data_IF_723459382035
#
_entry.id   IF_723459382035
#
_cell.length_a   1.000
_cell.length_b   1.000
_cell.length_c   1.000
_cell.angle_alpha   90.00
_cell.angle_beta   90.00
_cell.angle_gamma   90.00
#
_symmetry.space_group_name_H-M   'P 1'
#
loop_
_entity.id
_entity.type
_entity.pdbx_description
1 polymer ?
#
# COMPACT_ATOMS: atom_id res chain seq x y z
N UNK A 1 -8.55 -32.72 -1.60
CA UNK A 1 -8.03 -31.55 -2.02
C UNK A 1 -6.51 -31.25 -2.69
N UNK A 2 -5.92 -31.57 -3.53
CA UNK A 2 -4.54 -31.80 -3.92
C UNK A 2 -4.08 -30.63 -3.78
N UNK A 3 -3.31 -30.21 -3.06
CA UNK A 3 -2.07 -29.74 -3.39
C UNK A 3 -0.91 -29.75 -4.48
N UNK A 4 -1.20 -29.21 -5.62
CA UNK A 4 -0.31 -29.37 -6.49
C UNK A 4 1.18 -29.17 -5.89
N UNK A 5 2.26 -29.65 -5.79
CA UNK A 5 3.27 -29.56 -5.52
C UNK A 5 4.24 -28.97 -6.76
N UNK A 6 4.73 -27.37 -6.39
CA UNK A 6 5.59 -26.93 -7.31
C UNK A 6 6.59 -27.86 -7.29
N UNK A 7 6.83 -27.56 -9.09
CA UNK A 7 8.30 -29.03 -8.90
C UNK A 7 8.80 -27.54 -9.64
N UNK A 8 10.00 -27.56 -8.14
CA UNK A 8 10.53 -26.50 -7.88
C UNK A 8 11.61 -26.07 -9.28
N UNK A 9 11.78 -24.72 -9.39
CA UNK A 9 13.10 -23.90 -10.15
C UNK A 9 14.27 -24.97 -10.40
N UNK A 10 14.48 -25.96 -9.57
CA UNK A 10 16.02 -27.08 -9.67
C UNK A 10 16.08 -27.87 -10.61
N UNK A 11 14.68 -28.32 -11.40
CA UNK A 11 14.30 -29.34 -12.11
C UNK A 11 14.69 -28.54 -13.62
N UNK A 12 14.22 -27.09 -13.88
CA UNK A 12 14.85 -26.40 -14.98
C UNK A 12 16.09 -25.76 -14.61
N UNK A 13 16.82 -25.73 -14.18
CA UNK A 13 18.21 -25.42 -13.94
C UNK A 13 19.05 -26.78 -14.23
N UNK A 14 18.46 -28.04 -13.81
CA UNK A 14 19.48 -29.17 -14.33
C UNK A 14 19.19 -29.17 -15.78
N UNK A 15 17.87 -29.00 -16.39
CA UNK A 15 17.92 -28.94 -18.01
C UNK A 15 18.46 -28.09 -18.63
N UNK A 16 18.94 -26.95 -17.97
CA UNK A 16 20.12 -25.65 -19.11
C UNK A 16 21.22 -26.12 -18.92
N UNK A 17 21.78 -27.13 -17.67
CA UNK A 17 22.81 -27.08 -17.28
C UNK A 17 23.15 -28.22 -18.42
N UNK A 18 22.42 -28.91 -18.40
CA UNK A 18 22.50 -30.53 -19.41
C UNK A 18 22.90 -30.08 -21.42
N UNK A 19 22.00 -29.08 -21.34
CA UNK A 19 22.41 -28.78 -22.58
C UNK A 19 23.76 -27.91 -22.87
N UNK A 20 24.24 -26.68 -21.84
CA UNK A 20 24.31 -26.32 -22.07
C UNK A 20 26.34 -27.07 -21.76
N UNK A 21 26.81 -28.13 -20.96
CA UNK A 21 27.48 -29.34 -20.89
C UNK A 21 27.72 -29.75 -21.84
N UNK A 22 26.51 -30.10 -22.75
CA UNK A 22 26.57 -31.00 -24.57
C UNK A 22 26.87 -30.03 -25.43
N UNK A 23 26.67 -28.87 -25.28
CA UNK A 23 26.90 -28.03 -26.34
C UNK A 23 28.40 -28.04 -25.78
N UNK A 24 29.20 -27.59 -24.58
CA UNK A 24 30.21 -27.30 -24.36
C UNK A 24 31.57 -28.17 -25.11
N UNK A 25 31.43 -29.91 -25.39
CA UNK A 25 31.99 -30.80 -25.27
C UNK A 25 32.05 -31.12 -27.09
N UNK A 26 30.99 -30.47 -27.41
CA UNK A 26 31.13 -30.78 -29.09
C UNK A 26 31.80 -29.76 -30.04
N UNK A 27 32.45 -28.14 -29.57
CA UNK A 27 33.19 -27.18 -30.28
C UNK A 27 33.90 -27.00 -29.37
N UNK A 28 35.17 -27.43 -29.44
CA UNK A 28 36.53 -26.63 -28.69
C UNK A 28 36.86 -25.37 -29.12
N UNK A 29 37.05 -24.35 -28.56
CA UNK A 29 37.90 -23.44 -28.44
C UNK A 29 37.26 -22.11 -28.01
N UNK A 30 37.90 -21.00 -27.88
CA UNK A 30 37.52 -19.63 -27.18
C UNK A 30 36.06 -19.45 -27.27
N UNK A 31 35.96 -19.56 -28.72
CA UNK A 31 34.68 -19.23 -28.79
C UNK A 31 33.51 -20.08 -27.84
N UNK A 32 33.73 -20.90 -27.45
CA UNK A 32 32.56 -22.14 -26.36
C UNK A 32 32.55 -20.93 -24.66
N UNK A 33 33.45 -20.25 -24.53
CA UNK A 33 33.67 -19.56 -23.28
C UNK A 33 32.75 -18.31 -23.67
N UNK A 34 32.76 -17.78 -24.98
CA UNK A 34 31.55 -16.67 -24.98
C UNK A 34 30.39 -16.86 -25.34
N UNK A 35 30.17 -17.69 -25.55
CA UNK A 35 28.60 -18.44 -25.92
C UNK A 35 28.08 -18.74 -24.32
N UNK A 36 28.80 -19.79 -23.43
CA UNK A 36 29.12 -20.23 -22.47
C UNK A 36 28.53 -19.05 -21.33
N UNK A 37 29.08 -17.45 -21.21
CA UNK A 37 28.94 -16.42 -20.28
C UNK A 37 27.92 -15.79 -20.72
N UNK A 38 27.64 -15.86 -22.41
CA UNK A 38 26.34 -15.07 -22.41
C UNK A 38 25.07 -15.64 -22.02
N UNK A 39 25.15 -17.14 -22.28
CA UNK A 39 24.10 -17.87 -21.81
C UNK A 39 23.81 -17.87 -19.69
N UNK A 40 24.88 -18.00 -19.36
CA UNK A 40 25.15 -17.37 -18.17
C UNK A 40 24.73 -15.92 -17.37
N UNK A 41 24.97 -15.40 -18.08
CA UNK A 41 24.27 -13.83 -17.77
C UNK A 41 22.82 -13.41 -18.37
N UNK A 42 22.76 -14.22 -19.69
CA UNK A 42 20.99 -14.06 -19.78
C UNK A 42 20.37 -14.64 -18.81
N UNK A 43 20.89 -16.11 -18.52
CA UNK A 43 20.18 -16.92 -17.50
C UNK A 43 20.09 -16.26 -16.26
N UNK A 44 20.86 -15.62 -15.46
CA UNK A 44 21.19 -14.61 -14.58
C UNK A 44 20.29 -13.09 -14.63
N UNK A 45 20.28 -12.54 -15.62
CA UNK A 45 19.65 -11.22 -15.84
C UNK A 45 18.35 -11.46 -15.83
N UNK A 46 18.01 -12.79 -16.72
CA UNK A 46 16.34 -12.99 -16.58
C UNK A 46 15.57 -13.54 -15.30
N UNK A 47 16.56 -14.09 -14.34
CA UNK A 47 16.15 -14.80 -12.77
C UNK A 47 16.06 -13.51 -12.55
N UNK A 48 17.08 -12.24 -12.40
CA UNK A 48 17.13 -10.82 -12.00
C UNK A 48 15.67 -10.63 -11.74
N UNK A 49 15.80 -10.38 -13.19
CA UNK A 49 14.08 -9.72 -13.68
C UNK A 49 13.00 -10.76 -13.09
N UNK A 50 12.69 -11.92 -13.14
CA UNK A 50 11.58 -12.84 -12.88
C UNK A 50 10.88 -12.06 -11.58
N UNK A 51 12.66 -12.65 -10.54
CA UNK A 51 12.75 -11.96 -9.10
C UNK A 51 12.41 -10.83 -8.98
N UNK A 52 12.86 -10.06 -9.67
CA UNK A 52 12.22 -8.49 -9.09
C UNK A 52 10.64 -7.83 -9.79
N UNK A 53 10.26 -9.12 -10.59
CA UNK A 53 8.51 -8.85 -10.94
C UNK A 53 7.89 -9.18 -9.85
N UNK A 54 8.12 -10.39 -9.32
CA UNK A 54 7.32 -10.62 -8.08
C UNK A 54 7.42 -10.43 -6.75
N UNK A 55 8.76 -9.82 -6.70
CA UNK A 55 9.05 -9.10 -5.54
C UNK A 55 8.08 -7.61 -5.18
N UNK A 56 8.00 -7.09 -6.59
CA UNK A 56 7.27 -5.82 -6.57
C UNK A 56 5.64 -6.03 -6.95
N UNK A 57 4.90 -7.53 -7.35
CA UNK A 57 3.65 -7.66 -6.93
C UNK A 57 3.66 -8.17 -5.55
N UNK A 58 4.29 -9.19 -5.31
CA UNK A 58 3.95 -8.70 -3.66
C UNK A 58 3.91 -7.67 -2.85
N UNK A 59 5.00 -7.22 -2.83
CA UNK A 59 4.70 -5.66 -2.29
C UNK A 59 3.58 -4.70 -2.84
N UNK A 60 3.49 -4.65 -4.09
CA UNK A 60 2.15 -4.64 -4.27
C UNK A 60 0.59 -4.73 -3.38
N UNK A 61 0.62 -6.16 -3.36
CA UNK A 61 -0.37 -6.48 -2.67
C UNK A 61 -0.77 -6.30 -1.25
N UNK A 62 0.72 -6.33 -0.43
CA UNK A 62 1.12 -5.77 0.91
C UNK A 62 0.46 -4.42 1.09
N UNK A 63 0.75 -3.34 0.13
CA UNK A 63 0.47 -2.18 -0.47
C UNK A 63 -0.80 -1.73 -0.34
N UNK A 64 -1.34 -2.46 -1.30
CA UNK A 64 -3.44 -2.35 -1.57
C UNK A 64 -4.00 -3.09 -0.50
N UNK A 65 -2.96 -4.33 0.55
CA UNK A 65 -3.70 -5.07 1.74
C UNK A 65 -4.11 -3.47 2.83
N UNK A 66 -2.65 -2.85 2.78
CA UNK A 66 -2.69 -1.58 3.86
C UNK A 66 -3.44 -0.70 4.19
N UNK A 67 -3.54 -0.23 2.03
CA UNK A 67 -3.96 0.99 2.04
C UNK A 67 -5.85 0.63 1.88
N UNK A 68 -6.24 -0.42 1.88
CA UNK A 68 -8.23 -1.11 2.54
C UNK A 68 -7.80 -0.79 3.75
N UNK A 69 -6.81 -1.24 4.33
CA UNK A 69 -6.48 -1.17 5.86
C UNK A 69 -6.89 -0.13 6.46
N UNK A 70 -6.19 0.62 6.15
CA UNK A 70 -6.27 2.31 6.43
C UNK A 70 -7.55 3.21 6.35
N UNK A 71 -7.84 2.20 5.02
CA UNK A 71 -9.69 3.12 4.65
C UNK A 71 -10.26 2.40 5.57
N UNK A 72 -10.65 0.87 5.55
CA UNK A 72 -11.61 0.54 6.46
C UNK A 72 -11.18 0.53 8.22
N UNK A 73 -10.33 1.34 8.69
CA UNK A 73 -10.07 1.68 10.43
C UNK A 73 -11.18 2.88 10.86
N UNK A 74 -11.30 3.77 10.36
CA UNK A 74 -12.85 4.89 10.76
C UNK A 74 -13.69 4.06 10.60
N UNK A 75 -14.00 3.38 10.33
CA UNK A 75 -15.07 3.06 9.96
C UNK A 75 -15.83 1.98 10.67
N UNK A 76 -14.51 0.57 11.11
CA UNK A 76 -14.59 -0.10 12.40
C UNK A 76 -14.39 0.67 13.96
N UNK A 77 -13.47 2.10 13.78
CA UNK A 77 -13.77 2.58 15.30
C UNK A 77 -14.81 3.03 15.33
N UNK A 78 -15.67 3.49 14.25
CA UNK A 78 -17.34 3.68 14.64
C UNK A 78 -18.20 3.05 15.19
N UNK A 79 -17.84 1.41 14.70
CA UNK A 79 -18.61 0.47 14.97
C UNK A 79 -18.07 0.05 16.57
N UNK A 80 -17.07 -0.07 16.73
CA UNK A 80 -16.67 -0.40 17.79
C UNK A 80 -16.97 0.70 18.92
N UNK A 81 -17.38 1.90 18.78
CA UNK A 81 -17.66 2.96 19.89
C UNK A 81 -19.19 2.78 19.80
N UNK A 82 -20.18 2.57 18.95
CA UNK A 82 -21.37 2.34 18.60
C UNK A 82 -21.02 0.82 19.61
N UNK A 83 -20.44 -0.06 19.59
CA UNK A 83 -21.22 -1.64 20.26
C UNK A 83 -20.42 -1.19 21.77
N UNK A 84 -19.52 -0.49 22.05
CA UNK A 84 -19.07 -0.43 23.22
C UNK A 84 -20.37 0.83 24.06
N UNK A 85 -20.58 1.85 23.74
CA UNK A 85 -21.65 2.96 24.13
C UNK A 85 -22.80 1.88 24.34
N UNK A 86 -22.99 0.83 23.47
CA UNK A 86 -24.30 -0.29 23.83
C UNK A 86 -23.74 -0.82 24.65
N UNK A 87 -22.79 -1.12 25.36
CA UNK A 87 -22.93 -1.83 26.50
C UNK A 87 -21.64 -3.28 26.57
N UNK A 88 -21.50 -3.47 25.13
CA UNK A 88 -20.78 -4.52 24.98
C UNK A 88 -19.45 -4.64 25.31
N UNK A 89 -18.90 -5.93 25.81
CA UNK A 89 -17.26 -5.64 26.06
C UNK A 89 -16.25 -5.37 24.73
N UNK A 90 -15.13 -5.61 25.21
CA UNK A 90 -13.84 -5.02 24.25
C UNK A 90 -14.10 -6.49 23.42
N UNK A 91 -13.97 -7.65 23.43
CA UNK A 91 -14.10 -8.95 23.08
C UNK A 91 -15.40 -8.95 21.87
N UNK A 92 -16.40 -8.80 22.95
CA UNK A 92 -17.51 -9.12 22.01
C UNK A 92 -17.80 -7.91 20.83
N UNK A 93 -17.98 -7.06 20.84
CA UNK A 93 -17.44 -5.43 19.91
C UNK A 93 -16.69 -6.14 19.23
N UNK A 94 -15.80 -6.41 18.97
CA UNK A 94 -14.64 -6.73 18.17
C UNK A 94 -15.29 -7.69 17.26
N UNK A 95 -15.86 -9.15 17.89
CA UNK A 95 -16.55 -10.45 16.82
C UNK A 95 -17.41 -9.44 16.51
N UNK A 96 -18.17 -8.97 16.78
CA UNK A 96 -19.73 -8.03 15.89
C UNK A 96 -19.31 -7.52 15.12
N UNK A 97 -18.25 -6.54 15.00
CA UNK A 97 -17.96 -5.60 14.01
C UNK A 97 -16.79 -6.60 13.18
N UNK A 98 -15.72 -7.36 13.45
CA UNK A 98 -15.36 -8.29 12.76
C UNK A 98 -16.26 -8.86 11.69
N UNK A 99 -17.19 -9.67 12.67
CA UNK A 99 -18.40 -10.36 11.10
C UNK A 99 -19.05 -9.29 10.79
N UNK A 100 -19.25 -8.23 10.99
CA UNK A 100 -19.99 -7.59 10.52
C UNK A 100 -19.02 -6.49 8.82
N UNK A 101 -18.04 -6.11 9.37
CA UNK A 101 -17.53 -5.29 8.31
C UNK A 101 -16.64 -6.32 7.49
N UNK A 102 -15.69 -7.27 7.74
CA UNK A 102 -14.88 -7.58 6.97
C UNK A 102 -13.53 -7.31 6.27
N UNK A 103 -13.28 -8.03 5.36
CA UNK A 103 -11.88 -7.00 4.99
C UNK A 103 -10.72 -7.15 5.68
N UNK A 104 -9.52 -6.77 5.64
CA UNK A 104 -8.49 -6.62 6.33
C UNK A 104 -8.80 -5.97 7.41
N UNK A 105 -9.19 -5.44 7.90
CA UNK A 105 -9.79 -5.07 9.45
C UNK A 105 -10.52 -6.04 10.20
N UNK A 106 -11.53 -6.28 9.69
CA UNK A 106 -12.65 -6.72 9.76
C UNK A 106 -12.12 -8.60 10.51
N UNK A 107 -11.54 -8.91 9.20
CA UNK A 107 -10.86 -10.61 9.46
C UNK A 107 -9.98 -10.52 10.57
N UNK A 108 -9.20 -9.48 10.88
CA UNK A 108 -8.37 -8.98 12.17
C UNK A 108 -8.78 -9.18 13.83
N UNK A 109 -10.18 -8.01 13.35
CA UNK A 109 -10.88 -8.00 14.85
C UNK A 109 -11.46 -9.30 14.90
N UNK A 110 -12.10 -10.09 14.38
CA UNK A 110 -12.83 -11.22 14.44
C UNK A 110 -11.21 -12.26 14.68
N UNK A 111 -10.46 -12.52 14.25
CA UNK A 111 -9.31 -12.84 14.52
C UNK A 111 -9.02 -13.38 16.11
N UNK A 112 -8.32 -11.80 16.54
CA UNK A 112 -7.91 -11.22 17.64
C UNK A 112 -9.23 -11.42 18.33
N UNK A 113 -10.54 -11.18 18.33
CA UNK A 113 -11.66 -11.81 18.84
C UNK A 113 -11.43 -13.52 19.60
N UNK A 114 -11.72 -14.36 18.56
CA UNK A 114 -11.41 -15.77 18.56
C UNK A 114 -10.01 -16.07 19.28
N UNK A 115 -8.95 -15.51 18.98
CA UNK A 115 -7.41 -15.73 19.51
C UNK A 115 -8.07 -15.68 21.28
N UNK A 116 -8.29 -14.52 21.82
CA UNK A 116 -8.89 -14.25 23.11
C UNK A 116 -10.08 -15.03 24.04
N UNK A 117 -10.74 -15.59 22.71
CA UNK A 117 -12.16 -16.46 23.51
C UNK A 117 -11.22 -18.09 23.29
N UNK A 118 -10.75 -18.19 23.12
CA UNK A 118 -9.58 -19.24 22.83
C UNK A 118 -7.94 -19.40 23.96
N UNK A 119 -8.30 -18.13 24.59
CA UNK A 119 -7.52 -18.24 26.20
C UNK A 119 -6.08 -17.51 25.62
N UNK A 120 -6.30 -17.31 24.49
CA UNK A 120 -4.46 -16.47 24.28
C UNK A 120 -4.33 -15.10 24.88
N UNK A 121 -3.66 -14.87 25.13
CA UNK A 121 -2.80 -13.63 25.74
C UNK A 121 -3.70 -12.40 24.91
N UNK A 122 -4.92 -11.80 25.49
CA UNK A 122 -5.28 -10.07 24.90
C UNK A 122 -4.07 -9.07 24.62
N UNK A 123 -2.81 -9.00 25.42
CA UNK A 123 -1.92 -8.30 24.89
C UNK A 123 -1.30 -8.54 23.76
N UNK A 124 -1.15 -10.08 23.41
CA UNK A 124 -0.30 -10.39 22.19
C UNK A 124 -1.52 -10.17 21.12
N UNK A 125 -2.90 -10.27 21.11
CA UNK A 125 -3.61 -10.55 20.34
C UNK A 125 -3.82 -9.34 19.93
N UNK A 126 -4.10 -8.17 21.05
CA UNK A 126 -4.55 -6.52 20.65
C UNK A 126 -3.20 -5.95 19.99
N UNK A 127 -2.02 -6.76 20.09
CA UNK A 127 -0.94 -6.09 20.20
C UNK A 127 -0.81 -6.31 18.06
N UNK A 128 -1.39 -7.28 17.90
CA UNK A 128 -1.36 -7.55 16.29
C UNK A 128 -2.18 -7.29 15.51
N UNK A 129 -3.09 -6.68 16.11
CA UNK A 129 -4.17 -5.66 15.74
C UNK A 129 -3.83 -4.33 15.68
N UNK A 130 -2.75 -3.76 16.51
CA UNK A 130 -2.26 -2.66 17.28
C UNK A 130 -1.02 -2.53 15.57
N UNK A 131 -0.70 -3.41 14.91
CA UNK A 131 -0.06 -3.74 14.14
C UNK A 131 -0.79 -2.54 12.67
N UNK A 132 -1.68 -3.03 12.39
CA UNK A 132 -2.71 -1.91 11.50
C UNK A 132 -2.38 -0.22 11.61
N UNK A 133 -1.75 0.33 10.44
CA UNK A 133 -1.64 1.58 10.52
C UNK A 133 -2.64 2.57 11.06
N UNK A 134 -2.10 3.10 11.94
CA UNK A 134 -3.38 4.02 13.07
C UNK A 134 -4.30 3.27 14.30
N UNK A 135 -4.08 1.83 13.95
CA UNK A 135 -5.24 1.31 15.19
C UNK A 135 -4.42 1.43 16.71
N UNK A 136 -3.09 1.07 16.68
CA UNK A 136 -2.37 1.08 17.35
C UNK A 136 -2.96 1.51 19.06
N UNK A 137 -3.35 2.98 18.93
CA UNK A 137 -3.97 3.68 20.35
C UNK A 137 -5.00 2.91 20.51
N UNK A 138 -6.24 2.64 19.46
CA UNK A 138 -7.40 1.97 19.24
C UNK A 138 -7.18 0.71 20.15
N UNK A 139 -6.13 -0.31 19.56
CA UNK A 139 -5.62 -1.31 20.26
C UNK A 139 -5.41 -1.49 21.99
N UNK A 140 -4.61 -0.72 22.00
CA UNK A 140 -4.53 -0.40 23.29
C UNK A 140 -5.33 0.15 24.70
N UNK A 141 -6.45 0.50 24.29
CA UNK A 141 -7.25 1.39 24.46
C UNK A 141 -8.76 0.10 24.79
N UNK A 142 -8.82 -0.82 24.34
CA UNK A 142 -9.43 -1.85 24.21
C UNK A 142 -9.17 -3.20 24.98
N UNK A 143 -7.44 -3.38 24.93
CA UNK A 143 -6.91 -4.02 25.47
C UNK A 143 -6.97 -3.92 27.18
N UNK A 144 -6.91 -2.65 27.83
CA UNK A 144 -6.79 -2.03 28.98
C UNK A 144 -8.25 -1.39 29.61
N UNK A 145 -9.30 -1.46 28.64
CA UNK A 145 -10.40 -1.61 28.84
C UNK A 145 -10.90 -3.32 29.24
N UNK A 146 -10.50 -4.43 28.45
CA UNK A 146 -10.57 -5.80 28.83
C UNK A 146 -9.90 -6.37 30.30
N UNK A 147 -8.78 -5.63 30.12
CA UNK A 147 -8.12 -6.21 31.33
C UNK A 147 -8.52 -5.49 32.77
N UNK A 148 -8.75 -4.18 32.52
CA UNK A 148 -9.14 -3.67 33.82
C UNK A 148 -10.79 -3.18 34.05
N UNK A 149 -11.82 -3.31 33.18
CA UNK A 149 -12.84 -3.14 33.19
C UNK A 149 -13.13 -2.06 33.14
N UNK A 150 -12.19 -0.72 32.90
CA UNK A 150 -12.15 0.92 32.59
C UNK A 150 -13.10 0.83 31.54
N UNK A 151 -13.87 2.11 31.81
CA UNK A 151 -15.07 2.71 30.76
C UNK A 151 -13.98 3.01 29.52
N UNK A 152 -14.45 2.36 28.38
CA UNK A 152 -14.16 2.53 27.15
C UNK A 152 -14.82 3.44 25.86
N UNK A 153 -16.05 3.55 26.26
CA UNK A 153 -16.94 4.02 25.72
C UNK A 153 -16.29 5.38 24.83
N UNK A 154 -16.21 6.67 26.06
CA UNK A 154 -15.86 8.05 25.96
C UNK A 154 -14.17 7.87 24.63
N UNK A 155 -13.34 7.39 25.45
CA UNK A 155 -12.34 7.08 24.65
C UNK A 155 -12.11 6.49 23.44
N UNK A 156 -13.12 5.54 23.25
CA UNK A 156 -12.95 4.73 21.96
C UNK A 156 -13.85 5.81 20.76
N UNK A 157 -15.11 6.13 21.47
CA UNK A 157 -15.81 7.54 20.52
C UNK A 157 -14.96 8.50 20.26
N UNK A 158 -14.33 9.04 20.59
CA UNK A 158 -13.02 10.02 20.50
C UNK A 158 -11.85 9.32 19.42
N UNK A 159 -11.39 8.64 19.82
CA UNK A 159 -10.58 7.76 18.54
C UNK A 159 -11.13 7.70 17.08
N UNK A 160 -12.77 6.96 17.08
CA UNK A 160 -13.10 7.15 16.14
C UNK A 160 -13.71 8.30 15.47
N UNK A 161 -13.68 9.44 16.03
CA UNK A 161 -14.23 10.84 16.02
C UNK A 161 -12.87 11.28 15.47
N UNK A 162 -11.99 11.19 15.89
CA UNK A 162 -10.34 11.65 15.35
C UNK A 162 -9.92 10.52 14.23
N UNK A 163 -10.02 9.59 13.69
CA UNK A 163 -10.07 8.83 13.07
C UNK A 163 -10.97 9.18 11.32
N UNK A 164 -12.16 9.61 11.90
CA UNK A 164 -13.22 9.98 10.69
C UNK A 164 -12.41 11.45 10.14
N UNK A 165 -12.01 12.50 11.68
CA UNK A 165 -11.81 13.16 10.79
C UNK A 165 -10.31 13.88 10.26
N UNK A 166 -9.62 12.71 10.44
CA UNK A 166 -8.22 12.39 9.09
C UNK A 166 -8.60 11.71 8.14
N UNK A 167 -9.44 10.87 8.09
CA UNK A 167 -9.93 10.21 6.49
C UNK A 167 -10.77 11.73 5.78
N UNK A 168 -11.51 12.49 6.53
CA UNK A 168 -12.25 13.66 5.75
C UNK A 168 -11.25 14.62 5.20
N UNK A 169 -10.11 15.07 6.14
CA UNK A 169 -9.04 16.12 5.54
C UNK A 169 -8.06 14.90 4.48
N UNK A 170 -7.90 13.91 4.84
CA UNK A 170 -7.05 13.00 3.53
C UNK A 170 -8.15 13.32 1.98
N UNK A 171 -9.29 13.14 2.45
CA UNK A 171 -10.25 13.08 1.03
C UNK A 171 -10.63 14.57 0.70
N UNK A 172 -10.16 15.45 1.22
CA UNK A 172 -9.93 17.31 0.96
C UNK A 172 -9.29 17.62 0.31
N UNK A 173 -7.96 17.10 0.86
CA UNK A 173 -6.38 16.99 0.18
C UNK A 173 -6.52 16.20 -1.24
N UNK A 174 -6.58 15.40 -1.34
CA UNK A 174 -7.32 14.43 -2.35
C UNK A 174 -7.79 15.05 -3.71
N UNK A 175 -9.41 16.11 -3.22
CA UNK A 175 -10.23 17.14 -4.21
C UNK A 175 -8.99 18.25 -4.52
N UNK A 176 -8.32 18.38 -3.71
CA UNK A 176 -7.80 19.49 -4.03
C UNK A 176 -6.70 19.27 -4.97
N UNK A 177 -5.50 18.14 -4.87
CA UNK A 177 -4.76 17.80 -6.01
C UNK A 177 -5.70 17.56 -7.38
N UNK A 178 -6.23 16.72 -7.40
CA UNK A 178 -6.96 16.43 -8.42
C UNK A 178 -7.75 17.96 -9.08
N UNK A 179 -8.14 18.92 -8.49
CA UNK A 179 -8.55 20.05 -9.00
C UNK A 179 -7.33 20.92 -9.76
N UNK A 180 -5.71 20.97 -9.59
CA UNK A 180 -4.61 21.12 -9.77
C UNK A 180 -4.31 20.45 -10.78
N UNK A 181 -4.33 19.04 -11.15
CA UNK A 181 -4.42 18.65 -12.15
C UNK A 181 -5.40 18.60 -13.35
N UNK A 182 -6.67 19.08 -13.14
CA UNK A 182 -7.56 19.28 -13.74
C UNK A 182 -7.27 20.84 -14.43
N UNK A 183 -7.11 21.59 -13.83
CA UNK A 183 -6.80 23.19 -14.19
C UNK A 183 -5.20 23.44 -14.13
N UNK A 184 -3.94 22.33 -14.88
CA UNK A 184 -2.89 22.51 -14.66
C UNK A 184 -2.70 22.53 -16.53
N UNK A 185 -3.38 21.86 -17.54
CA UNK A 185 -3.25 21.81 -18.44
C UNK A 185 -3.65 23.01 -19.63
N UNK A 186 -4.74 23.62 -18.50
CA UNK A 186 -5.66 25.04 -19.43
C UNK A 186 -4.38 25.61 -19.11
N UNK A 187 -3.85 26.21 -17.90
CA UNK A 187 -2.90 26.71 -17.54
C UNK A 187 -1.56 27.03 -18.40
N UNK A 188 -0.93 25.58 -18.78
CA UNK A 188 -0.21 25.68 -19.37
C UNK A 188 -0.23 26.16 -20.91
N UNK A 189 -1.38 25.77 -21.52
CA UNK A 189 -1.82 26.08 -22.91
C UNK A 189 -2.14 27.45 -23.43
N UNK A 190 -2.45 28.31 -21.60
CA UNK A 190 -3.11 29.70 -21.86
C UNK A 190 -1.45 30.32 -21.88
N UNK A 191 -0.70 30.14 -21.22
CA UNK A 191 0.64 30.92 -20.85
C UNK A 191 1.74 31.27 -22.16
N UNK A 192 1.63 30.29 -23.11
CA UNK A 192 2.27 30.68 -24.55
C UNK A 192 1.37 31.84 -25.06
N UNK A 193 -0.16 31.11 -25.20
CA UNK A 193 -0.58 32.43 -26.56
C UNK A 193 -0.50 33.85 -25.68
N UNK A 194 -0.91 33.99 -24.30
CA UNK A 194 -0.74 35.20 -23.69
C UNK A 194 0.35 35.75 -24.15
N UNK A 195 1.92 35.68 -23.94
CA UNK A 195 3.01 35.85 -24.70
C UNK A 195 3.12 35.96 -25.67
N UNK A 196 2.67 35.28 -26.59
CA UNK A 196 2.65 35.44 -28.30
C UNK A 196 2.05 36.87 -28.49
N UNK A 197 0.93 36.52 -28.14
CA UNK A 197 -0.28 37.56 -28.55
C UNK A 197 -0.12 39.24 -27.50
N UNK A 198 0.04 38.74 -26.19
CA UNK A 198 -0.40 39.95 -25.42
C UNK A 198 1.25 40.85 -25.11
N UNK A 199 2.16 40.01 -24.97
CA UNK A 199 3.39 40.21 -24.72
C UNK A 199 4.05 40.93 -24.97
N UNK A 200 4.43 40.22 -26.22
CA UNK A 200 5.61 40.05 -27.72
C UNK A 200 5.49 41.30 -28.38
N UNK A 201 4.10 41.75 -28.78
CA UNK A 201 4.09 43.02 -29.58
C UNK A 201 4.31 44.40 -28.52
N UNK A 202 3.86 44.36 -27.30
CA UNK A 202 4.21 45.29 -26.43
C UNK A 202 5.56 45.97 -26.23
N UNK A 203 6.32 44.56 -25.88
CA UNK A 203 7.85 44.84 -25.89
C UNK A 203 8.92 45.15 -26.98
N UNK A 204 8.26 44.70 -28.10
CA UNK A 204 8.90 45.43 -29.25
C UNK A 204 8.06 46.73 -29.79
N UNK A 205 6.95 47.40 -29.38
CA UNK A 205 6.77 48.61 -29.85
C UNK A 205 7.38 49.42 -28.44
N UNK A 206 7.93 49.46 -27.45
CA UNK A 206 8.20 49.95 -26.51
C UNK A 206 10.02 50.06 -26.65
N UNK A 207 10.48 48.69 -27.18
CA UNK A 207 11.59 48.47 -28.01
C UNK A 207 12.05 49.72 -28.79
N UNK A 208 11.22 49.33 -30.16
CA UNK A 208 11.36 50.37 -30.98
C UNK A 208 11.26 51.72 -30.80
N UNK A 209 10.45 52.04 -30.00
CA UNK A 209 10.46 53.76 -29.52
C UNK A 209 11.67 54.46 -28.52
N UNK A 210 12.08 53.39 -28.00
CA UNK A 210 13.53 53.79 -27.51
C UNK A 210 14.20 54.28 -28.03
N UNK A 211 14.56 53.15 -29.14
CA UNK A 211 15.56 53.08 -29.77
C UNK A 211 15.33 54.62 -30.72
N UNK A 212 14.33 54.82 -31.35
CA UNK A 212 14.29 55.96 -32.09
C UNK A 212 14.15 57.35 -31.66
N UNK A 213 14.59 57.10 -29.96
CA UNK A 213 14.65 58.51 -28.86
C UNK A 213 16.07 58.95 -28.78
N UNK A 214 17.14 57.22 -28.86
CA UNK A 214 18.07 58.04 -28.74
C UNK A 214 19.11 58.39 -29.84
#
# INVERSE_FOLDING_TARGET
MSRTVSAGPVKQWAALAAVVVTGWFLVGGTAGWMVGLVSAYGGRRWWWRTRLAQDSELALEAKTRTAEAARQLPMAADLLAACISAGAGPVEAAEAVGESLGGPVGEQLARTAAEIRLGGDPAVAWGRFGAIPGADALARCLDRAGSTGAPAAEPVTRMAEALRAERARAAVARAQRAAVMVTAPVGLCFLPAFLAVGVAPVVIGLAGGLLQAA
#
